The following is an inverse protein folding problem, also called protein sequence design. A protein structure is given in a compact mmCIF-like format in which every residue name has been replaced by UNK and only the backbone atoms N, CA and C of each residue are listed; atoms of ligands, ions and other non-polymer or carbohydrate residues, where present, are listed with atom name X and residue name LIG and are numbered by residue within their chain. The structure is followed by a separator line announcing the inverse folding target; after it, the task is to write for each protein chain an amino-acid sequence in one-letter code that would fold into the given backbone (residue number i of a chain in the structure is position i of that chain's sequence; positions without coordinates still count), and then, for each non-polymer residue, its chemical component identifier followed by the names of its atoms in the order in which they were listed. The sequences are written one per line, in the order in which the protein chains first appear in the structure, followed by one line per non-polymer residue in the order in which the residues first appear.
data_IF_977784154967
#
_entry.id   IF_977784154967
#
_cell.length_a   1.000
_cell.length_b   1.000
_cell.length_c   1.000
_cell.angle_alpha   90.00
_cell.angle_beta   90.00
_cell.angle_gamma   90.00
#
_symmetry.space_group_name_H-M   'P 1'
#
loop_
_entity.id
_entity.type
_entity.pdbx_description
1 polymer ?
#
# COMPACT_ATOMS: atom_id res chain seq x y z
N UNK A 1 -15.95 -9.00 -0.64
CA UNK A 1 -14.97 -8.90 0.37
C UNK A 1 -14.71 -7.47 0.86
N UNK A 2 -14.75 -7.43 2.26
CA UNK A 2 -14.60 -6.13 2.78
C UNK A 2 -13.71 -5.19 2.94
N UNK A 3 -12.48 -4.22 2.39
CA UNK A 3 -11.83 -3.78 2.89
C UNK A 3 -10.86 -2.83 4.27
N UNK A 4 -10.13 -3.27 4.78
CA UNK A 4 -10.01 -2.64 6.02
C UNK A 4 -8.55 -1.88 6.13
N UNK A 5 -8.39 -0.93 6.21
CA UNK A 5 -7.09 -0.57 5.90
C UNK A 5 -6.66 0.27 7.51
N UNK A 6 -5.27 -0.42 7.74
CA UNK A 6 -4.42 0.28 8.42
C UNK A 6 -4.17 1.48 8.75
N UNK A 7 -4.55 1.82 9.96
CA UNK A 7 -3.65 3.32 10.34
C UNK A 7 -2.80 3.88 9.62
N UNK A 8 -1.89 2.97 9.71
CA UNK A 8 -0.47 3.46 9.36
C UNK A 8 -0.65 3.36 7.11
N UNK A 9 -1.63 2.87 6.65
CA UNK A 9 -1.98 3.01 5.38
C UNK A 9 -2.29 4.09 5.11
N UNK A 10 -3.47 4.47 5.49
CA UNK A 10 -3.83 5.49 5.79
C UNK A 10 -3.28 6.98 5.87
N UNK A 11 -2.50 6.96 6.61
CA UNK A 11 -1.23 7.96 6.74
C UNK A 11 -0.64 8.04 5.93
N UNK A 12 -0.32 6.71 5.07
CA UNK A 12 1.00 6.65 3.94
C UNK A 12 0.31 7.56 2.73
N UNK A 13 -0.60 7.18 2.56
CA UNK A 13 -1.82 7.85 1.43
C UNK A 13 -1.79 9.06 1.38
N UNK A 14 -2.51 10.01 2.66
CA UNK A 14 -1.97 11.38 3.26
C UNK A 14 -0.70 11.87 3.68
N UNK A 15 0.29 11.03 3.59
CA UNK A 15 1.38 11.71 3.37
C UNK A 15 2.05 12.16 1.86
N UNK A 16 1.71 10.62 0.99
CA UNK A 16 1.89 10.91 0.12
C UNK A 16 1.25 11.70 -0.97
N UNK A 17 0.38 12.31 -0.87
CA UNK A 17 -1.21 13.51 -1.43
C UNK A 17 -0.43 14.51 -0.96
N UNK A 18 0.21 14.50 0.64
CA UNK A 18 0.28 15.69 0.92
C UNK A 18 1.34 16.33 0.49
N UNK A 19 2.52 15.60 -0.22
CA UNK A 19 3.83 16.22 -0.36
C UNK A 19 3.37 16.63 -1.83
N UNK A 20 2.65 16.10 -2.73
CA UNK A 20 2.18 16.52 -3.71
C UNK A 20 1.73 18.05 -3.81
N UNK A 21 0.71 18.30 -2.81
CA UNK A 21 -0.09 19.26 -2.85
C UNK A 21 0.96 20.45 -2.04
N UNK A 22 1.52 20.02 -0.99
CA UNK A 22 2.60 21.19 -0.36
C UNK A 22 3.83 21.50 -0.84
N UNK A 23 4.67 20.66 -1.33
CA UNK A 23 6.05 20.77 -1.65
C UNK A 23 6.03 21.18 -3.19
N UNK A 24 4.77 20.10 -3.94
CA UNK A 24 4.96 20.55 -5.20
C UNK A 24 4.14 21.26 -5.91
N UNK A 25 3.04 21.62 -4.53
CA UNK A 25 2.11 23.06 -4.69
C UNK A 25 1.25 22.73 -5.80
N UNK A 26 0.72 21.70 -6.21
CA UNK A 26 -0.37 20.75 -6.96
C UNK A 26 -1.48 20.35 -6.11
N UNK A 27 -2.12 20.86 -6.18
CA UNK A 27 -3.76 19.77 -5.10
C UNK A 27 -4.37 19.35 -6.26
N UNK A 28 -4.61 19.66 -7.45
CA UNK A 28 -5.31 18.40 -8.27
C UNK A 28 -4.35 17.85 -8.56
N UNK A 29 -3.36 18.02 -8.93
CA UNK A 29 -2.34 16.53 -9.24
C UNK A 29 -2.25 15.08 -7.54
N UNK A 30 -2.86 16.16 -6.62
CA UNK A 30 -2.96 15.27 -4.94
C UNK A 30 -4.06 14.58 -5.13
N UNK A 31 -5.02 15.15 -5.46
CA UNK A 31 -6.06 14.75 -5.27
C UNK A 31 -6.43 13.61 -6.11
N UNK A 32 -5.97 13.51 -7.05
CA UNK A 32 -5.69 12.73 -8.45
C UNK A 32 -5.27 11.31 -8.17
N UNK A 33 -3.88 11.47 -7.59
CA UNK A 33 -3.37 10.53 -6.69
C UNK A 33 -4.07 10.08 -5.45
N UNK A 34 -4.93 10.23 -4.75
CA UNK A 34 -5.71 9.67 -3.96
C UNK A 34 -6.39 8.39 -4.66
N UNK A 35 -7.36 9.41 -5.54
CA UNK A 35 -8.51 8.62 -6.39
C UNK A 35 -7.67 7.78 -6.79
N UNK A 36 -6.90 7.70 -7.12
CA UNK A 36 -6.31 6.56 -7.95
C UNK A 36 -6.05 5.30 -7.03
N UNK A 37 -5.60 5.91 -6.03
CA UNK A 37 -5.06 4.75 -4.91
C UNK A 37 -6.16 4.03 -4.46
N UNK A 38 -7.48 4.80 -4.27
CA UNK A 38 -8.42 3.82 -3.33
C UNK A 38 -9.35 3.57 -4.52
N UNK A 39 -9.07 3.97 -5.69
CA UNK A 39 -9.92 3.29 -6.59
C UNK A 39 -9.21 1.82 -7.48
N UNK A 40 -8.28 1.92 -7.61
CA UNK A 40 -7.26 0.90 -7.18
C UNK A 40 -7.38 -0.19 -6.21
N UNK A 41 -7.48 0.38 -4.94
CA UNK A 41 -7.71 -0.97 -3.88
C UNK A 41 -8.74 -1.24 -3.72
N UNK A 42 -10.51 -0.56 -4.26
CA UNK A 42 -11.31 -0.81 -4.23
C UNK A 42 -11.59 -2.42 -5.79
N UNK A 43 -10.86 -2.36 -6.20
CA UNK A 43 -11.30 -3.40 -7.07
C UNK A 43 -10.55 -4.78 -6.35
N UNK A 44 -9.99 -4.63 -5.45
CA UNK A 44 -10.00 -5.57 -4.44
C UNK A 44 -10.36 -6.87 -3.96
N UNK A 45 -11.94 -6.11 -3.64
CA UNK A 45 -13.08 -6.65 -3.41
C UNK A 45 -13.83 -7.51 -4.06
N UNK A 46 -13.73 -7.86 -5.55
CA UNK A 46 -13.79 -8.40 -6.46
C UNK A 46 -13.07 -9.33 -6.83
N UNK A 47 -11.58 -8.97 -6.54
CA UNK A 47 -10.38 -9.62 -6.96
C UNK A 47 -9.43 -9.51 -5.83
N UNK A 48 -9.90 -10.53 -4.94
CA UNK A 48 -8.93 -10.44 -3.40
C UNK A 48 -7.23 -10.96 -3.67
N UNK A 49 -7.06 -11.79 -4.85
CA UNK A 49 -5.50 -12.02 -5.25
C UNK A 49 -5.07 -11.68 -6.35
N UNK A 50 -5.81 -10.46 -7.24
CA UNK A 50 -4.95 -9.71 -7.85
C UNK A 50 -3.65 -9.22 -7.85
N UNK A 51 -3.27 -9.30 -6.46
CA UNK A 51 -1.74 -8.82 -6.37
C UNK A 51 -0.51 -10.03 -6.50
N UNK A 52 0.34 -9.12 -6.49
CA UNK A 52 1.55 -10.70 -6.90
C UNK A 52 2.06 -11.10 -5.40
N UNK A 53 2.13 -12.30 -4.97
CA UNK A 53 2.62 -12.40 -3.45
C UNK A 53 4.30 -12.11 -2.98
N UNK A 54 4.33 -11.31 -2.72
CA UNK A 54 5.65 -10.75 -1.60
C UNK A 54 6.71 -11.72 -2.07
N UNK A 55 6.07 -12.87 -1.68
CA UNK A 55 7.39 -13.96 -1.27
C UNK A 55 7.89 -14.33 -2.49
N UNK A 56 7.23 -14.12 -3.68
CA UNK A 56 7.75 -14.53 -5.06
C UNK A 56 8.63 -13.35 -5.43
N UNK A 57 8.94 -12.64 -4.92
CA UNK A 57 10.08 -11.44 -4.90
C UNK A 57 11.30 -11.49 -4.20
N UNK A 58 10.59 -11.84 -2.58
CA UNK A 58 11.58 -11.87 -1.56
C UNK A 58 11.69 -13.10 -0.62
N UNK A 59 12.71 -13.41 -0.25
CA UNK A 59 12.96 -14.85 0.48
C UNK A 59 12.75 -14.56 1.74
N UNK A 60 11.87 -15.47 3.18
CA UNK A 60 11.96 -14.94 3.99
C UNK A 60 10.94 -14.12 4.57
N UNK A 61 9.72 -13.86 3.54
CA UNK A 61 8.94 -12.87 4.05
C UNK A 61 7.25 -13.51 4.19
N UNK A 62 6.56 -13.27 4.87
CA UNK A 62 5.62 -13.80 5.03
C UNK A 62 5.05 -14.46 3.16
N UNK A 63 4.12 -15.55 3.47
CA UNK A 63 3.09 -16.13 2.27
C UNK A 63 2.12 -15.21 1.96
N UNK A 64 1.27 -14.48 2.85
CA UNK A 64 0.47 -14.36 3.02
C UNK A 64 0.16 -12.85 2.65
N UNK A 65 0.85 -12.09 2.40
CA UNK A 65 1.33 -10.83 1.42
C UNK A 65 1.54 -10.24 0.53
N UNK A 66 0.42 -10.18 0.14
CA UNK A 66 0.83 -9.55 -1.38
C UNK A 66 0.80 -7.73 -1.93
N UNK A 67 1.05 -7.76 -2.97
CA UNK A 67 1.18 -6.24 -3.30
C UNK A 67 0.58 -6.30 -4.70
N UNK A 68 0.30 -4.73 -5.12
CA UNK A 68 0.42 -4.24 -6.39
C UNK A 68 0.59 -2.83 -6.68
N UNK A 69 0.91 -2.17 -7.99
CA UNK A 69 0.93 -1.22 -7.72
C UNK A 69 0.07 0.17 -8.33
N UNK A 70 0.28 0.68 -7.78
CA UNK A 70 -0.95 2.27 -8.12
C UNK A 70 0.05 3.60 -8.27
N UNK A 71 0.08 4.05 -9.47
CA UNK A 71 0.56 5.44 -9.46
C UNK A 71 2.13 5.41 -9.01
N UNK A 72 2.72 4.10 -9.00
CA UNK A 72 4.21 4.44 -8.35
C UNK A 72 4.15 3.77 -6.79
N UNK A 73 3.16 3.69 -6.83
CA UNK A 73 2.96 3.51 -5.24
C UNK A 73 2.82 1.68 -4.70
N UNK A 74 3.28 1.10 -3.92
CA UNK A 74 3.11 -0.30 -3.42
C UNK A 74 2.22 -0.47 -2.45
N UNK A 75 1.23 -1.07 -2.71
CA UNK A 75 0.03 -1.36 -1.78
C UNK A 75 0.18 -2.71 -1.27
N UNK A 76 0.60 -3.20 -0.16
CA UNK A 76 0.65 -3.90 0.39
C UNK A 76 -0.71 -4.41 1.17
N UNK A 77 -0.93 -5.71 0.94
CA UNK A 77 -2.19 -6.43 1.72
C UNK A 77 -2.20 -7.53 2.13
N UNK A 78 -3.04 -7.90 2.90
CA UNK A 78 -3.51 -9.52 2.46
C UNK A 78 -4.58 -9.94 2.94
N UNK A 79 -5.45 -11.08 2.76
CA UNK A 79 -6.76 -11.36 2.72
C UNK A 79 -6.76 -12.27 4.13
N UNK A 80 -7.70 -12.00 4.66
CA UNK A 80 -7.78 -12.18 6.22
C UNK A 80 -9.45 -12.99 6.23
N UNK A 81 -9.30 -13.99 6.20
CA UNK A 81 -11.26 -14.60 6.18
C UNK A 81 -11.68 -13.83 5.58
N UNK A 82 -12.88 -12.91 5.54
CA UNK A 82 -13.84 -12.59 4.47
C UNK A 82 -13.39 -10.93 4.10
N UNK A 83 -11.96 -10.65 4.58
CA UNK A 83 -11.84 -9.11 4.61
C UNK A 83 -10.35 -9.34 4.01
N UNK A 84 -9.64 -7.84 3.26
CA UNK A 84 -8.93 -7.70 2.65
C UNK A 84 -8.24 -6.74 3.36
N UNK A 85 -7.07 -6.43 4.15
CA UNK A 85 -6.36 -5.84 4.98
C UNK A 85 -5.25 -5.10 4.03
N UNK A 86 -5.46 -3.91 4.48
CA UNK A 86 -4.46 -2.51 3.85
C UNK A 86 -3.44 -2.57 4.78
N UNK A 87 -2.49 -2.99 4.77
CA UNK A 87 -1.45 -2.75 5.69
C UNK A 87 -0.40 -1.92 5.32
N UNK A 88 0.34 -1.34 4.28
CA UNK A 88 0.86 0.33 4.05
C UNK A 88 0.69 0.20 1.86
N UNK A 89 0.76 1.77 2.00
CA UNK A 89 0.89 2.04 0.92
C UNK A 89 2.47 2.84 0.54
N UNK A 90 3.45 2.74 0.18
CA UNK A 90 4.71 2.78 0.17
C UNK A 90 5.47 3.42 -1.22
N UNK A 91 5.72 4.32 -1.25
CA UNK A 91 6.43 4.64 -2.85
C UNK A 91 7.62 3.31 -3.09
N UNK A 92 7.20 3.05 -4.39
CA UNK A 92 7.96 2.17 -4.95
C UNK A 92 10.02 2.03 -4.68
N UNK A 93 10.34 3.75 -4.05
CA UNK A 93 11.47 3.80 -4.31
C UNK A 93 12.68 3.14 -2.33
N UNK A 94 10.71 3.31 -1.76
CA UNK A 94 10.82 3.50 -0.72
C UNK A 94 11.37 1.68 -0.08
N UNK A 95 12.57 1.72 1.16
CA UNK A 95 13.22 0.38 1.97
C UNK A 95 12.13 -0.14 2.59
N UNK A 96 10.82 -0.96 1.68
CA UNK A 96 9.52 -1.26 2.47
C UNK A 96 9.69 -2.30 3.25
N UNK A 97 10.93 -2.99 3.21
CA UNK A 97 11.01 -4.24 3.92
C UNK A 97 11.09 -3.97 5.66
N UNK A 98 11.70 -2.44 6.02
CA UNK A 98 11.97 -1.82 7.12
C UNK A 98 10.48 -1.45 7.68
N UNK A 99 9.84 -0.85 6.85
CA UNK A 99 8.86 -0.18 6.76
C UNK A 99 7.25 -1.38 6.91
N UNK A 100 7.76 -2.55 6.17
CA UNK A 100 6.69 -3.38 7.05
C UNK A 100 6.71 -4.40 8.35
N UNK A 101 8.07 -4.54 7.94
CA UNK A 101 8.76 -5.58 9.28
C UNK A 101 9.37 -4.93 10.42
N UNK A 102 9.48 -3.82 10.36
CA UNK A 102 10.36 -2.88 12.03
C UNK A 102 11.96 -2.48 11.36
N UNK A 103 12.04 -1.81 12.33
CA UNK A 103 13.99 -2.03 11.67
C UNK A 103 14.32 -2.33 13.20
N UNK A 104 13.74 -2.48 13.40
CA UNK A 104 14.27 -2.21 15.61
C UNK A 104 15.49 -3.48 15.38
N UNK A 105 15.88 -4.28 14.40
CA UNK A 105 16.47 -5.88 14.62
C UNK A 105 18.08 -5.19 14.26
N UNK A 106 17.97 -4.17 13.76
CA UNK A 106 19.31 -3.53 13.41
C UNK A 106 20.14 -2.95 14.77
N UNK A 107 19.40 -2.53 15.76
CA UNK A 107 19.93 -1.70 16.58
C UNK A 107 21.04 -2.71 17.43
#
# INVERSE_FOLDING_TARGET
MRLQYRPAAISDIRKASDYIAEVLKNRSAANRLKVRILEGISLLKDNPYMGTPFSSKYDGVPDDIRFLVISKQMVFYKVVENSIEIIRVLDGRTDYLVHLFGSDEQE
#
